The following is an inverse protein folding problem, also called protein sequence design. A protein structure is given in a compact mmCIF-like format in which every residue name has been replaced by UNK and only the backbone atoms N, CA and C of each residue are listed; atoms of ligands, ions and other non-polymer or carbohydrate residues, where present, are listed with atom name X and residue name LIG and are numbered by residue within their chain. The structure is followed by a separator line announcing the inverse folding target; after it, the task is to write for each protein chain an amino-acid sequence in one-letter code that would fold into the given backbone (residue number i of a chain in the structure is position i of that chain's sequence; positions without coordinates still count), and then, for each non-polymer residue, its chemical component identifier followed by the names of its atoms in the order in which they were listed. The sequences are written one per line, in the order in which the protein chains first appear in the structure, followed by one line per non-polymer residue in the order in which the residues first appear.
data_IF_584046646642
#
_entry.id   IF_584046646642
#
_cell.length_a   1.000
_cell.length_b   1.000
_cell.length_c   1.000
_cell.angle_alpha   90.00
_cell.angle_beta   90.00
_cell.angle_gamma   90.00
#
_symmetry.space_group_name_H-M   'P 1'
#
loop_
_entity.id
_entity.type
_entity.pdbx_description
1 polymer ?
#
# COMPACT_ATOMS: atom_id res chain seq x y z
N UNK A 1 -5.78 17.82 6.21
CA UNK A 1 -4.19 17.74 6.72
C UNK A 1 -4.54 17.23 8.12
N UNK A 2 -3.29 16.65 9.00
CA UNK A 2 -3.73 16.44 10.28
C UNK A 2 -2.39 15.64 10.64
N UNK A 3 -1.71 16.84 11.00
CA UNK A 3 -0.01 16.67 11.23
C UNK A 3 0.26 14.82 12.57
N UNK A 4 1.13 14.26 12.01
CA UNK A 4 1.97 14.79 10.80
C UNK A 4 1.67 14.23 9.33
N UNK A 5 0.32 14.04 9.58
CA UNK A 5 -0.11 13.79 7.72
C UNK A 5 -0.55 14.55 6.83
N UNK A 6 -0.53 14.34 5.68
CA UNK A 6 -1.55 14.58 4.22
C UNK A 6 -2.27 13.46 3.80
N UNK A 7 -3.45 14.22 3.72
CA UNK A 7 -4.04 13.16 2.86
C UNK A 7 -4.34 13.21 1.90
N UNK A 8 -4.08 12.35 0.74
CA UNK A 8 -4.56 13.18 -0.71
C UNK A 8 -5.33 11.90 -1.63
N UNK A 9 -5.69 12.54 -2.66
CA UNK A 9 -6.39 11.42 -3.45
C UNK A 9 -5.13 10.86 -4.27
N UNK A 10 -4.29 11.30 -4.77
CA UNK A 10 -3.18 10.99 -6.03
C UNK A 10 -1.72 11.61 -5.52
N UNK A 11 -0.69 11.30 -5.76
CA UNK A 11 0.39 11.72 -5.72
C UNK A 11 0.70 13.41 -6.91
N UNK A 12 0.02 13.31 -7.63
CA UNK A 12 -0.38 14.42 -8.65
C UNK A 12 -0.81 15.69 -8.27
N UNK A 13 -1.50 15.79 -7.24
CA UNK A 13 -2.25 16.82 -6.19
C UNK A 13 -1.37 17.46 -5.62
N UNK A 14 0.28 17.29 -5.48
CA UNK A 14 1.12 18.08 -5.10
C UNK A 14 0.90 19.14 -4.22
N UNK A 15 1.10 19.19 -2.86
CA UNK A 15 1.12 19.70 -2.02
C UNK A 15 2.78 20.60 -1.54
N UNK A 16 2.65 21.77 -1.23
CA UNK A 16 4.27 21.96 -0.72
C UNK A 16 4.20 21.79 0.78
N UNK A 17 3.20 20.46 1.38
CA UNK A 17 3.65 20.70 2.71
C UNK A 17 4.84 19.61 3.13
N UNK A 18 4.84 19.73 4.49
CA UNK A 18 6.22 19.16 5.09
C UNK A 18 5.36 17.76 5.53
N UNK A 19 4.57 17.60 5.59
CA UNK A 19 3.65 16.33 6.53
C UNK A 19 4.24 15.09 5.61
N UNK A 20 4.00 13.85 5.92
CA UNK A 20 3.43 12.52 5.78
C UNK A 20 2.71 12.40 4.43
N UNK A 21 3.21 12.33 3.19
CA UNK A 21 1.58 12.22 2.25
C UNK A 21 1.06 10.66 2.71
N UNK A 22 -0.12 10.46 2.85
CA UNK A 22 -0.90 9.39 2.34
C UNK A 22 -2.02 9.45 1.67
N UNK A 23 -1.50 8.50 0.27
CA UNK A 23 -2.74 8.39 -1.50
C UNK A 23 -3.60 7.20 -1.33
N UNK A 24 -4.68 7.33 -1.86
CA UNK A 24 -5.30 6.52 -2.55
C UNK A 24 -4.50 6.34 -3.59
N UNK A 25 -6.31 6.21 -4.53
CA UNK A 25 -5.83 6.19 -6.27
C UNK A 25 -5.55 4.74 -6.62
N UNK A 26 -4.06 4.73 -6.37
CA UNK A 26 -3.63 3.13 -7.27
C UNK A 26 -3.95 1.97 -6.52
N UNK A 27 -4.61 2.25 -5.69
CA UNK A 27 -5.09 0.65 -5.00
C UNK A 27 -3.91 -0.87 -4.92
N UNK A 28 -2.59 -0.30 -3.83
CA UNK A 28 -1.27 -1.28 -4.33
C UNK A 28 -1.99 -3.16 -3.46
N UNK A 29 -1.16 -3.51 -4.38
CA UNK A 29 -1.38 -5.10 -3.93
C UNK A 29 0.41 -4.90 -4.33
N UNK A 30 0.31 -6.46 -3.71
CA UNK A 30 2.14 -6.96 -3.52
C UNK A 30 1.53 -8.62 -3.92
N UNK A 31 2.40 -9.03 -4.81
CA UNK A 31 2.75 -10.55 -5.29
C UNK A 31 3.41 -11.09 -4.83
N UNK A 32 2.62 -12.11 -3.82
CA UNK A 32 3.18 -13.22 -2.82
C UNK A 32 3.25 -14.52 -3.35
N UNK A 33 4.19 -15.12 -3.28
CA UNK A 33 5.31 -16.55 -4.15
C UNK A 33 5.14 -17.59 -3.30
N UNK A 34 4.39 -18.45 -2.81
CA UNK A 34 4.05 -19.50 -2.10
C UNK A 34 4.96 -20.56 -2.55
N UNK A 35 5.31 -21.78 -2.01
CA UNK A 35 6.17 -22.90 -2.54
C UNK A 35 5.57 -23.39 -3.06
N UNK A 36 4.27 -23.93 -3.53
CA UNK A 36 3.11 -24.13 -4.20
C UNK A 36 2.69 -23.58 -5.68
N UNK A 37 4.11 -22.65 -5.89
CA UNK A 37 3.97 -21.89 -7.28
C UNK A 37 2.79 -21.20 -7.39
N UNK A 38 1.56 -20.68 -6.35
CA UNK A 38 0.91 -19.84 -6.80
C UNK A 38 1.12 -18.71 -6.69
N UNK A 39 1.05 -17.97 -7.30
CA UNK A 39 0.52 -16.25 -7.45
C UNK A 39 -0.01 -15.52 -6.49
N UNK A 40 -0.13 -14.92 -5.70
CA UNK A 40 -1.45 -14.14 -5.19
C UNK A 40 -0.90 -12.65 -5.28
N UNK A 41 -2.04 -11.52 -5.90
CA UNK A 41 -2.18 -10.50 -5.45
C UNK A 41 -2.92 -10.06 -4.37
N UNK A 42 -2.55 -9.28 -3.28
CA UNK A 42 -2.36 -9.17 -2.53
C UNK A 42 -2.81 -7.51 -1.85
N UNK A 43 -3.94 -7.07 -1.64
CA UNK A 43 -3.96 -5.84 -1.64
C UNK A 43 -3.49 -5.42 -0.32
N UNK A 44 -2.91 -4.44 0.03
CA UNK A 44 -2.10 -4.26 1.42
C UNK A 44 -2.08 -2.69 1.48
N UNK A 45 -2.16 -2.32 2.95
CA UNK A 45 -1.31 -0.92 2.87
C UNK A 45 -0.51 -0.88 2.85
N UNK A 46 0.52 0.32 2.40
CA UNK A 46 1.82 0.11 2.22
C UNK A 46 2.39 1.32 2.54
N UNK A 47 3.75 1.27 3.64
CA UNK A 47 4.20 2.42 4.21
C UNK A 47 5.36 2.73 3.77
N UNK A 48 6.43 3.82 3.15
CA UNK A 48 7.18 3.35 2.48
C UNK A 48 8.12 4.82 3.44
N UNK A 49 9.52 5.36 3.15
CA UNK A 49 10.12 6.48 3.78
C UNK A 49 9.21 7.90 3.57
N UNK A 50 8.80 8.09 2.09
CA UNK A 50 8.58 9.23 1.89
C UNK A 50 6.57 9.53 2.01
N UNK A 51 6.03 8.66 1.72
CA UNK A 51 5.11 8.69 1.47
C UNK A 51 4.02 7.05 1.84
N UNK A 52 2.77 7.15 2.24
CA UNK A 52 1.91 5.87 2.29
C UNK A 52 0.57 5.82 1.22
N UNK A 53 0.64 4.61 1.33
CA UNK A 53 -0.56 3.99 0.20
C UNK A 53 -1.33 3.00 0.70
N UNK A 54 -2.76 3.49 0.80
CA UNK A 54 -4.06 2.95 0.80
C UNK A 54 -4.45 1.58 0.25
N UNK A 55 -5.05 0.53 0.48
CA UNK A 55 -5.69 -0.24 -0.15
C UNK A 55 -7.23 0.18 -0.82
N UNK A 56 -7.76 -0.30 -1.98
CA UNK A 56 -9.13 -0.52 -2.40
C UNK A 56 -10.20 -0.47 -1.11
N UNK A 57 -10.92 0.28 -0.69
CA UNK A 57 -11.85 0.01 0.11
C UNK A 57 -13.24 -1.27 -0.36
N UNK A 58 -13.37 -1.12 -2.25
CA UNK A 58 -14.73 -1.70 -2.90
C UNK A 58 -13.79 -2.99 -3.47
N UNK A 59 -14.84 -3.70 -3.87
CA UNK A 59 -14.93 -5.53 -4.03
C UNK A 59 -14.45 -5.56 -5.68
N UNK A 60 -14.66 -4.26 -6.13
CA UNK A 60 -14.02 -3.93 -7.88
C UNK A 60 -13.51 -3.94 -8.66
N UNK A 61 -12.23 -3.18 -7.62
CA UNK A 61 -10.88 -2.26 -7.94
C UNK A 61 -10.29 -3.17 -8.78
N UNK A 62 -9.65 -2.81 -9.87
CA UNK A 62 -8.12 -3.19 -10.03
C UNK A 62 -6.74 -3.20 -9.21
N UNK A 63 -5.69 -3.17 -9.13
CA UNK A 63 -4.99 -3.64 -8.26
C UNK A 63 -3.59 -3.07 -9.07
N UNK A 64 -2.94 -1.99 -8.50
CA UNK A 64 -1.75 -1.78 -8.92
C UNK A 64 -0.70 -2.37 -8.15
N UNK A 65 0.41 -3.16 -8.94
CA UNK A 65 1.60 -4.24 -8.56
C UNK A 65 2.17 -2.96 -8.26
N UNK A 66 2.54 -2.87 -6.79
CA UNK A 66 3.82 -1.98 -6.13
C UNK A 66 5.10 -3.46 -5.76
N UNK A 67 6.35 -2.77 -5.84
CA UNK A 67 7.44 -3.20 -6.11
C UNK A 67 8.35 -2.74 -4.45
N UNK A 68 8.12 -3.61 -3.13
CA UNK A 68 8.16 -3.07 -2.25
C UNK A 68 9.79 -2.67 -2.26
N UNK A 69 10.24 -2.10 -1.44
CA UNK A 69 12.36 -2.28 -1.13
C UNK A 69 12.51 -2.48 0.45
N UNK A 70 13.60 -2.75 0.82
CA UNK A 70 14.31 -2.98 1.97
C UNK A 70 13.89 -1.90 2.94
N UNK A 71 12.96 -2.36 4.38
CA UNK A 71 12.70 -1.24 5.29
C UNK A 71 11.24 -0.63 5.14
N UNK A 72 10.61 -0.87 3.67
CA UNK A 72 9.47 -0.82 3.50
C UNK A 72 8.35 -1.69 4.46
N UNK A 73 7.11 -1.23 4.82
CA UNK A 73 6.29 -1.63 5.76
C UNK A 73 5.30 -2.04 4.77
N UNK A 74 4.50 -3.17 4.68
CA UNK A 74 3.57 -3.81 4.03
C UNK A 74 3.11 -4.88 4.95
N UNK A 75 1.33 -4.47 4.76
CA UNK A 75 0.47 -5.25 5.70
C UNK A 75 -0.74 -5.55 4.25
N UNK A 76 -0.48 -6.48 4.24
CA UNK A 76 -1.71 -7.01 3.42
C UNK A 76 -3.04 -7.48 3.91
N UNK A 77 -3.82 -7.20 3.07
CA UNK A 77 -5.45 -7.51 3.31
C UNK A 77 -5.64 -8.53 3.37
N UNK A 78 -6.09 -9.75 3.93
CA UNK A 78 -6.93 -11.32 4.12
C UNK A 78 -7.71 -10.87 4.63
N UNK A 79 -9.02 -11.53 3.54
CA UNK A 79 -10.17 -11.31 4.69
C UNK A 79 -10.48 -9.96 5.12
N UNK A 80 -10.37 -10.42 6.47
CA UNK A 80 -11.39 -9.60 7.49
C UNK A 80 -10.04 -9.02 8.60
N UNK A 81 -8.49 -9.50 8.08
CA UNK A 81 -7.43 -9.40 9.05
C UNK A 81 -6.53 -8.90 8.32
N UNK A 82 -5.27 -8.15 9.08
CA UNK A 82 -4.56 -7.53 9.02
C UNK A 82 -3.08 -8.11 9.17
N UNK A 83 -2.30 -8.87 8.06
CA UNK A 83 -1.51 -9.15 8.10
C UNK A 83 0.17 -8.66 7.55
N UNK A 84 1.24 -8.48 8.87
CA UNK A 84 2.80 -8.05 8.35
C UNK A 84 3.00 -8.60 7.73
N UNK A 85 3.60 -8.57 6.15
CA UNK A 85 4.39 -9.61 5.12
C UNK A 85 5.20 -8.85 4.82
N UNK A 86 5.59 -7.86 5.70
CA UNK A 86 7.34 -6.91 5.09
C UNK A 86 8.10 -7.57 5.01
N UNK A 87 8.47 -8.77 5.51
CA UNK A 87 9.54 -9.93 5.52
C UNK A 87 9.32 -10.88 4.49
N UNK A 88 8.23 -10.85 3.69
CA UNK A 88 8.00 -11.82 2.89
C UNK A 88 8.21 -11.75 0.78
N UNK A 89 8.57 -10.17 1.35
CA UNK A 89 8.49 -9.19 0.07
C UNK A 89 9.87 -9.24 -0.30
#
# INVERSE_FOLDING_TARGET
EMDPFIFMHDESESTDSEFYPITGHIHPAVKLSTKGRQKMHVPCFYFGQSHGMLPAFGTFTGNFRITPTQNDLVYGVVDKEIIDISTLI
#
